data_IF_873085475685
#
_entry.id   IF_873085475685
#
_cell.length_a   1.000
_cell.length_b   1.000
_cell.length_c   1.000
_cell.angle_alpha   90.00
_cell.angle_beta   90.00
_cell.angle_gamma   90.00
#
_symmetry.space_group_name_H-M   'P 1'
#
loop_
_entity.id
_entity.type
_entity.pdbx_description
1 polymer ?
#
# COMPACT_ATOMS: atom_id res chain seq x y z
N UNK A 1 -2.34 18.26 3.17
CA UNK A 1 -2.04 17.33 5.04
C UNK A 1 -0.59 17.05 4.70
N UNK A 2 0.00 17.66 5.97
CA UNK A 2 1.48 16.86 6.45
C UNK A 2 0.72 15.78 7.24
N UNK A 3 1.77 15.07 7.29
CA UNK A 3 1.76 13.93 8.08
C UNK A 3 2.13 14.22 9.81
N UNK A 4 2.70 15.21 10.35
CA UNK A 4 3.23 16.06 11.61
C UNK A 4 2.06 16.44 11.92
N UNK A 5 1.13 16.92 11.02
CA UNK A 5 -0.27 17.75 11.16
C UNK A 5 -1.26 16.90 12.06
N UNK A 6 -0.82 15.83 11.89
CA UNK A 6 -2.15 14.73 12.73
C UNK A 6 -1.69 14.64 14.26
N UNK A 7 -2.75 14.64 14.53
CA UNK A 7 -2.88 14.59 16.24
C UNK A 7 -2.31 12.79 16.57
N UNK A 8 -2.08 13.41 17.94
CA UNK A 8 -1.62 11.93 18.88
C UNK A 8 -2.34 11.15 18.68
N UNK A 9 -2.75 10.52 17.59
CA UNK A 9 -3.85 9.38 17.75
C UNK A 9 -3.35 7.99 16.98
N UNK A 10 -4.10 6.90 17.63
CA UNK A 10 -3.60 5.62 17.35
C UNK A 10 -3.86 5.48 15.83
N UNK A 11 -3.13 5.30 14.97
CA UNK A 11 -3.46 5.11 13.48
C UNK A 11 -2.97 4.28 12.62
N UNK A 12 -3.71 3.62 12.00
CA UNK A 12 -3.58 2.23 11.47
C UNK A 12 -3.68 3.04 9.74
N UNK A 13 -2.82 2.60 8.30
CA UNK A 13 -2.58 3.10 7.81
C UNK A 13 -2.76 2.01 6.59
N UNK A 14 -3.24 1.85 5.56
CA UNK A 14 -3.74 1.05 4.90
C UNK A 14 -3.28 1.32 2.64
N UNK A 15 -2.88 0.46 2.30
CA UNK A 15 -3.00 0.11 0.78
C UNK A 15 -3.18 -1.25 0.39
N UNK A 16 -3.75 -1.45 -0.41
CA UNK A 16 -3.56 -2.35 -1.40
C UNK A 16 -2.67 -2.50 -2.75
N UNK A 17 -2.16 -3.90 -2.61
CA UNK A 17 -0.83 -4.31 -3.41
C UNK A 17 -1.26 -3.48 -4.85
N UNK A 18 -1.89 -3.75 -5.23
CA UNK A 18 -1.90 -3.12 -6.99
C UNK A 18 -2.75 -2.05 -7.69
N UNK A 19 -2.65 -1.46 -6.49
CA UNK A 19 -3.63 -0.03 -6.63
C UNK A 19 -4.12 0.27 -8.05
N UNK A 20 -3.75 0.32 -8.83
CA UNK A 20 -4.34 1.16 -10.33
C UNK A 20 -3.76 -0.25 -11.57
N UNK A 21 -3.35 -1.39 -11.56
CA UNK A 21 -2.75 -2.43 -12.29
C UNK A 21 -4.61 -2.73 -13.38
N UNK A 22 -5.55 -2.45 -13.08
CA UNK A 22 -6.46 -2.72 -13.93
C UNK A 22 -6.68 -1.39 -14.95
N UNK A 23 -6.11 -0.17 -13.66
CA UNK A 23 -6.61 1.14 -14.81
C UNK A 23 -6.23 0.73 -16.45
N UNK A 24 -7.06 1.21 -17.20
CA UNK A 24 -7.11 1.19 -18.75
C UNK A 24 -6.42 1.52 -19.30
N UNK A 25 -5.64 3.07 -19.00
CA UNK A 25 -4.65 4.09 -19.39
C UNK A 25 -3.41 3.02 -19.24
N UNK A 26 -3.14 2.76 -17.83
CA UNK A 26 -1.93 1.77 -17.43
C UNK A 26 -1.78 0.52 -18.34
N UNK A 27 -3.00 -0.57 -18.53
CA UNK A 27 -3.01 -1.35 -18.75
C UNK A 27 -2.58 -1.43 -20.61
N UNK A 28 -2.93 -0.03 -21.61
CA UNK A 28 -2.43 -0.07 -22.39
C UNK A 28 -1.14 -0.26 -22.87
N UNK A 29 -0.43 0.74 -21.86
CA UNK A 29 0.81 1.21 -21.37
C UNK A 29 1.88 -0.50 -21.27
N UNK A 30 1.24 -1.06 -20.17
CA UNK A 30 1.75 -1.98 -19.81
C UNK A 30 2.15 -3.27 -20.50
N UNK A 31 0.77 -3.58 -21.72
CA UNK A 31 1.18 -4.21 -22.65
C UNK A 31 2.01 -3.91 -24.12
N UNK A 32 2.26 -2.90 -23.94
CA UNK A 32 3.43 -2.04 -24.98
C UNK A 32 4.83 -2.56 -25.09
N UNK A 33 5.64 -3.24 -26.04
CA UNK A 33 6.98 -3.44 -25.91
C UNK A 33 7.59 -2.77 -25.17
N UNK A 34 7.27 -1.35 -25.61
CA UNK A 34 8.17 -0.41 -24.71
C UNK A 34 7.64 0.09 -23.57
N UNK A 35 6.83 -0.83 -22.72
CA UNK A 35 6.37 -0.20 -21.38
C UNK A 35 7.29 0.19 -20.55
N UNK A 36 8.65 -0.25 -20.20
CA UNK A 36 8.85 0.84 -19.40
C UNK A 36 9.80 1.90 -19.95
N UNK A 37 10.13 2.18 -21.01
CA UNK A 37 10.48 3.08 -21.58
C UNK A 37 9.75 4.47 -21.71
N UNK A 38 8.30 4.14 -21.77
CA UNK A 38 7.22 5.12 -21.14
C UNK A 38 6.64 5.29 -20.50
N UNK A 39 7.33 4.29 -19.24
CA UNK A 39 6.90 4.85 -18.06
C UNK A 39 8.14 5.25 -17.34
N UNK A 40 9.50 5.36 -17.88
CA UNK A 40 10.24 6.23 -17.61
C UNK A 40 10.37 7.50 -17.99
N UNK A 41 9.78 7.55 -18.97
CA UNK A 41 9.53 9.16 -19.64
C UNK A 41 8.27 10.08 -19.40
N UNK A 42 7.26 9.23 -18.67
CA UNK A 42 6.53 9.64 -17.68
C UNK A 42 6.58 10.08 -16.18
N UNK A 43 8.03 9.24 -15.46
CA UNK A 43 7.46 9.25 -14.21
C UNK A 43 8.14 11.13 -13.66
N UNK A 44 8.52 11.93 -14.76
CA UNK A 44 8.60 13.07 -13.38
C UNK A 44 7.42 13.72 -13.16
N UNK A 45 5.86 13.43 -14.09
CA UNK A 45 4.73 13.91 -14.35
C UNK A 45 4.05 12.65 -12.95
N UNK A 46 5.09 11.78 -12.30
CA UNK A 46 4.27 11.36 -11.21
C UNK A 46 5.13 11.91 -9.68
N UNK A 47 6.01 12.54 -9.92
CA UNK A 47 7.38 13.31 -9.08
C UNK A 47 8.09 12.16 -8.71
N UNK A 48 8.44 11.33 -9.47
CA UNK A 48 9.82 11.04 -9.58
C UNK A 48 11.36 11.75 -10.51
N UNK A 49 11.63 11.99 -10.19
CA UNK A 49 13.16 12.32 -10.70
C UNK A 49 13.46 11.33 -11.89
N UNK A 50 14.19 11.43 -12.99
CA UNK A 50 14.56 10.50 -13.62
C UNK A 50 15.95 9.82 -13.10
N UNK A 51 16.83 10.46 -12.29
CA UNK A 51 17.77 9.57 -11.14
C UNK A 51 17.20 8.69 -10.56
N UNK A 52 16.31 8.74 -9.72
CA UNK A 52 15.43 7.95 -8.67
C UNK A 52 14.66 7.00 -9.31
N UNK A 53 14.13 7.29 -10.64
CA UNK A 53 13.60 6.16 -11.43
C UNK A 53 13.99 4.96 -11.87
N UNK A 54 15.62 5.20 -12.01
CA UNK A 54 16.01 3.42 -12.11
C UNK A 54 16.12 2.82 -10.98
N UNK A 55 16.32 3.53 -9.72
CA UNK A 55 16.30 2.88 -8.31
C UNK A 55 14.99 2.19 -8.46
N UNK A 56 14.08 2.71 -8.08
CA UNK A 56 12.25 2.47 -8.13
C UNK A 56 12.16 1.23 -9.08
N UNK A 57 12.80 1.68 -10.44
CA UNK A 57 11.84 0.44 -11.38
C UNK A 57 13.13 -0.48 -11.34
N UNK A 58 14.29 -0.50 -10.42
CA UNK A 58 14.60 -1.88 -10.24
C UNK A 58 13.74 -2.68 -9.05
N UNK A 59 13.44 -2.04 -7.51
CA UNK A 59 12.69 -2.54 -6.58
C UNK A 59 11.32 -3.09 -7.49
N UNK A 60 10.65 -1.91 -8.06
CA UNK A 60 9.67 -2.44 -8.78
C UNK A 60 9.49 -3.14 -9.58
N UNK A 61 10.35 -3.78 -10.01
CA UNK A 61 10.51 -4.68 -10.98
C UNK A 61 10.39 -6.34 -10.47
N UNK A 62 10.73 -6.50 -9.41
CA UNK A 62 10.86 -7.72 -7.79
C UNK A 62 9.14 -7.81 -7.90
N UNK A 63 8.95 -6.94 -7.50
CA UNK A 63 7.10 -6.98 -7.21
C UNK A 63 6.11 -7.01 -8.72
N UNK A 64 6.30 -6.91 -9.77
CA UNK A 64 6.02 -7.24 -10.98
C UNK A 64 6.30 -6.49 -11.89
N UNK A 65 7.26 -7.27 -12.74
CA UNK A 65 7.99 -6.76 -14.41
C UNK A 65 7.17 -6.40 -15.42
N UNK A 66 5.53 -6.86 -15.51
CA UNK A 66 5.05 -6.79 -16.33
C UNK A 66 4.22 -5.88 -16.48
N UNK A 67 4.26 -4.99 -15.23
CA UNK A 67 3.01 -3.75 -14.83
C UNK A 67 3.61 -2.48 -14.56
N UNK A 68 4.85 -1.81 -15.06
CA UNK A 68 5.24 -0.92 -14.76
C UNK A 68 4.55 0.78 -14.36
N UNK A 69 3.55 0.75 -15.41
CA UNK A 69 3.19 1.73 -15.29
C UNK A 69 1.79 1.73 -14.04
N UNK A 70 1.22 0.39 -14.15
CA UNK A 70 -0.03 0.70 -13.07
C UNK A 70 0.69 0.58 -11.77
N UNK A 71 1.61 0.15 -11.54
CA UNK A 71 2.93 0.35 -10.47
C UNK A 71 3.09 1.67 -9.90
N UNK A 72 3.91 2.33 -10.89
CA UNK A 72 4.16 3.67 -10.85
C UNK A 72 2.94 4.75 -10.73
N UNK A 73 1.60 4.34 -11.02
CA UNK A 73 0.42 5.15 -10.90
C UNK A 73 0.14 4.81 -9.20
N UNK A 74 -0.20 3.62 -8.83
CA UNK A 74 -0.24 2.75 -7.64
C UNK A 74 0.64 3.40 -6.63
N UNK A 75 2.10 3.44 -6.16
CA UNK A 75 2.87 4.18 -5.94
C UNK A 75 2.27 5.67 -6.02
N UNK A 76 2.82 6.37 -7.00
CA UNK A 76 2.22 7.72 -6.82
C UNK A 76 1.36 8.21 -6.33
N UNK A 77 0.03 7.75 -6.53
CA UNK A 77 -1.28 8.23 -6.00
C UNK A 77 -1.59 8.15 -4.46
N UNK A 78 -0.87 6.78 -4.36
CA UNK A 78 -1.43 5.90 -3.10
C UNK A 78 -0.31 6.11 -1.93
N UNK A 79 0.55 4.87 -2.44
CA UNK A 79 1.29 3.77 -1.51
C UNK A 79 2.50 4.82 -1.13
N UNK A 80 2.72 5.66 -1.50
CA UNK A 80 4.24 6.83 -1.02
C UNK A 80 3.36 7.86 -0.04
N UNK A 81 1.92 8.01 0.36
CA UNK A 81 0.96 8.80 1.07
C UNK A 81 0.93 7.66 2.06
N UNK A 82 0.85 6.95 1.78
CA UNK A 82 0.83 5.61 2.87
C UNK A 82 2.09 5.31 3.79
N UNK A 83 3.18 5.45 2.98
CA UNK A 83 4.71 5.21 3.44
C UNK A 83 4.46 6.65 4.53
N UNK A 84 4.61 7.77 3.68
CA UNK A 84 4.99 8.59 4.97
C UNK A 84 4.07 9.33 6.12
N UNK A 85 2.95 8.68 5.84
CA UNK A 85 1.64 8.82 6.86
C UNK A 85 2.57 7.92 8.18
N UNK A 86 2.62 6.68 7.75
CA UNK A 86 3.48 5.48 8.59
C UNK A 86 4.87 6.05 9.60
N UNK A 87 5.44 6.65 8.60
CA UNK A 87 6.55 7.49 9.06
C UNK A 87 6.78 8.55 10.10
N UNK A 88 6.02 9.25 9.36
CA UNK A 88 5.59 10.74 9.76
C UNK A 88 4.79 11.14 10.92
N UNK A 89 3.94 10.38 11.05
CA UNK A 89 2.51 10.32 12.48
C UNK A 89 2.90 10.78 13.75
N UNK A 90 2.93 11.13 14.14
CA UNK A 90 3.54 11.64 15.52
C UNK A 90 2.44 10.90 16.92
N UNK A 91 1.85 9.91 16.45
CA UNK A 91 0.81 9.28 17.69
C UNK A 91 1.77 7.65 16.79
N UNK A 92 1.28 6.31 17.71
CA UNK A 92 1.29 4.97 17.61
C UNK A 92 0.71 4.39 16.22
N UNK A 93 1.40 4.11 14.82
CA UNK A 93 1.27 4.05 13.84
C UNK A 93 1.49 2.07 13.46
N UNK A 94 0.71 1.45 12.16
CA UNK A 94 0.68 0.44 12.26
C UNK A 94 0.22 0.39 10.89
N UNK A 95 0.87 -0.68 10.00
CA UNK A 95 0.81 -0.67 8.91
C UNK A 95 0.00 -2.17 8.29
N UNK A 96 -0.93 -1.79 7.32
CA UNK A 96 -1.70 -2.99 6.79
C UNK A 96 -1.52 -3.10 4.73
N UNK A 97 -0.93 -3.45 4.47
CA UNK A 97 -0.75 -3.79 3.22
C UNK A 97 -1.67 -5.26 2.66
N UNK A 98 -3.09 -4.78 1.85
CA UNK A 98 -3.92 -6.11 1.24
C UNK A 98 -3.41 -6.50 0.06
N UNK A 99 -3.56 -7.71 0.20
CA UNK A 99 -3.17 -8.50 -1.01
C UNK A 99 -4.05 -9.56 -1.66
N UNK A 100 -3.64 -10.18 -2.94
CA UNK A 100 -4.88 -11.08 -3.29
C UNK A 100 -4.12 -12.16 -3.90
N UNK A 101 -4.17 -13.46 -3.61
CA UNK A 101 -3.57 -14.90 -4.60
C UNK A 101 -3.84 -15.27 -5.66
N UNK A 102 -5.50 -15.10 -5.86
CA UNK A 102 -6.21 -15.15 -7.21
C UNK A 102 -6.18 -14.11 -8.09
N UNK A 103 -6.32 -12.83 -8.15
CA UNK A 103 -5.80 -11.47 -8.26
C UNK A 103 -5.46 -10.38 -8.51
N UNK A 104 -4.97 -9.47 -9.11
CA UNK A 104 -4.60 -8.21 -8.33
C UNK A 104 -5.53 -7.82 -6.91
N UNK A 105 -4.68 -7.06 -6.23
CA UNK A 105 -5.43 -6.42 -5.18
C UNK A 105 -5.22 -4.90 -5.40
N UNK A 106 -6.52 -4.73 -6.22
CA UNK A 106 -6.88 -3.41 -6.97
C UNK A 106 -7.53 -2.19 -5.86
N UNK A 107 -7.64 -1.14 -6.64
CA UNK A 107 -7.87 0.15 -5.58
C UNK A 107 -9.14 0.06 -4.98
N UNK A 108 -9.59 0.19 -3.86
CA UNK A 108 -10.83 -0.01 -2.54
C UNK A 108 -11.12 -1.84 -2.47
N UNK A 109 -10.08 -2.58 -3.17
CA UNK A 109 -10.52 -4.32 -2.87
C UNK A 109 -11.06 -4.40 -1.55
N UNK A 110 -10.65 -3.87 -0.65
CA UNK A 110 -10.60 -4.21 0.98
C UNK A 110 -12.17 -3.25 1.34
N UNK A 111 -12.80 -2.61 0.32
CA UNK A 111 -13.62 -1.72 1.22
C UNK A 111 -15.01 -2.86 1.81
N UNK A 112 -15.12 -3.60 0.74
CA UNK A 112 -15.82 -4.76 1.12
C UNK A 112 -16.06 -5.58 1.81
N UNK A 113 -14.96 -6.18 2.00
CA UNK A 113 -14.63 -6.60 3.10
C UNK A 113 -14.81 -6.26 4.29
N UNK A 114 -14.01 -4.98 4.48
CA UNK A 114 -13.75 -3.96 5.64
C UNK A 114 -15.46 -3.79 6.30
N UNK A 115 -16.32 -3.50 5.04
CA UNK A 115 -17.17 -2.79 6.10
C UNK A 115 -18.80 -3.60 5.34
N UNK A 116 -18.74 -4.36 4.38
CA UNK A 116 -19.57 -5.30 3.84
C UNK A 116 -20.17 -6.19 4.29
N UNK A 117 -20.08 -6.55 5.73
CA UNK A 117 -20.13 -7.99 7.10
C UNK A 117 -21.56 -8.13 6.94
N UNK A 118 -22.06 -9.02 6.29
CA UNK A 118 -23.48 -9.47 7.22
C UNK A 118 -23.22 -10.39 8.68
N UNK A 119 -23.88 -10.09 9.11
CA UNK A 119 -24.45 -10.16 10.55
C UNK A 119 -23.88 -11.99 10.83
N UNK A 120 -24.22 -12.65 10.19
CA UNK A 120 -24.14 -14.17 10.22
C UNK A 120 -22.97 -14.87 10.61
N UNK A 121 -23.01 -15.50 11.66
CA UNK A 121 -21.86 -16.13 12.26
C UNK A 121 -21.19 -17.33 11.25
N UNK A 122 -21.94 -17.59 10.25
CA UNK A 122 -20.52 -18.51 8.99
C UNK A 122 -19.91 -17.19 8.37
N UNK A 123 -20.45 -15.93 8.07
CA UNK A 123 -19.80 -15.01 7.51
C UNK A 123 -18.57 -14.44 8.04
N UNK A 124 -18.27 -14.86 9.47
CA UNK A 124 -17.54 -14.89 10.30
C UNK A 124 -16.20 -15.51 10.37
N UNK A 125 -16.34 -16.68 9.60
CA UNK A 125 -15.26 -17.65 9.25
C UNK A 125 -14.62 -17.26 8.30
N UNK A 126 -15.04 -16.61 7.05
CA UNK A 126 -14.61 -15.69 5.52
C UNK A 126 -13.00 -14.73 5.84
N UNK A 127 -12.75 -14.77 4.62
CA UNK A 127 -11.66 -13.50 4.81
C UNK A 127 -12.03 -12.44 5.28
N UNK A 128 -12.98 -11.86 4.77
CA UNK A 128 -14.11 -10.40 4.87
C UNK A 128 -14.67 -10.42 6.25
N UNK A 129 -15.17 -11.55 6.79
CA UNK A 129 -15.88 -11.70 8.09
C UNK A 129 -14.89 -11.23 9.10
N UNK A 130 -13.83 -11.89 9.23
CA UNK A 130 -12.21 -11.73 9.65
C UNK A 130 -11.88 -10.51 10.23
N UNK A 131 -11.95 -9.83 8.55
CA UNK A 131 -11.30 -8.45 8.78
C UNK A 131 -12.38 -7.30 9.08
N UNK A 132 -13.35 -7.49 9.08
CA UNK A 132 -14.68 -7.07 9.75
C UNK A 132 -14.82 -7.34 11.16
N UNK A 133 -14.47 -8.30 11.68
CA UNK A 133 -14.24 -8.47 13.41
C UNK A 133 -12.92 -7.71 13.16
N UNK A 134 -11.77 -7.98 12.84
CA UNK A 134 -10.86 -7.23 13.08
C UNK A 134 -10.63 -5.49 13.05
N UNK A 135 -11.98 -4.93 12.19
CA UNK A 135 -12.05 -3.17 12.13
C UNK A 135 -12.87 -3.53 13.42
N UNK A 136 -13.80 -3.72 13.52
CA UNK A 136 -14.52 -3.75 15.22
C UNK A 136 -13.82 -3.79 16.54
N UNK A 137 -12.70 -4.83 16.31
CA UNK A 137 -11.91 -5.19 17.75
C UNK A 137 -11.14 -3.96 17.58
N UNK A 138 -10.44 -3.24 16.52
CA UNK A 138 -9.25 -2.15 16.51
C UNK A 138 -9.95 -1.02 16.82
N UNK A 139 -11.41 -0.58 16.83
CA UNK A 139 -12.28 0.67 16.84
C UNK A 139 -12.98 0.58 18.17
N UNK A 140 -12.76 -0.46 18.92
CA UNK A 140 -13.27 -0.13 20.11
C UNK A 140 -12.50 -0.90 21.16
N UNK A 141 -10.87 -1.36 21.08
CA UNK A 141 -9.90 -1.12 21.98
C UNK A 141 -8.83 -0.16 21.37
N UNK A 142 -8.47 0.15 20.23
CA UNK A 142 -7.45 1.24 19.96
C UNK A 142 -6.10 0.23 19.38
N UNK A 143 -5.73 -1.18 19.75
CA UNK A 143 -4.64 -1.94 19.83
C UNK A 143 -5.19 -3.01 18.13
N UNK A 144 -4.34 -2.85 17.27
CA UNK A 144 -4.89 -3.85 15.61
C UNK A 144 -4.26 -5.15 15.82
N UNK A 145 -3.65 -5.59 17.34
CA UNK A 145 -3.45 -7.08 17.36
C UNK A 145 -1.97 -7.32 16.27
N UNK A 146 -1.26 -6.55 16.01
CA UNK A 146 -0.13 -6.72 15.62
C UNK A 146 0.95 -5.51 15.71
N UNK A 147 2.19 -5.85 15.64
CA UNK A 147 3.07 -4.53 16.37
C UNK A 147 3.07 -4.04 14.91
N UNK A 148 3.44 -2.40 15.73
CA UNK A 148 3.54 -0.98 15.00
C UNK A 148 4.63 -0.85 14.18
N UNK A 149 4.14 -0.37 12.96
CA UNK A 149 5.42 0.50 11.86
C UNK A 149 6.55 0.23 12.50
N UNK A 150 6.98 1.15 13.27
CA UNK A 150 8.86 1.29 14.07
C UNK A 150 9.83 1.45 13.19
N UNK A 151 10.65 0.98 13.64
CA UNK A 151 12.23 1.15 12.79
C UNK A 151 12.36 -0.03 12.03
N UNK A 152 12.34 -1.40 12.38
CA UNK A 152 11.88 -2.56 11.61
C UNK A 152 11.30 -2.46 10.24
N UNK A 153 10.04 -1.17 10.24
CA UNK A 153 9.44 -1.02 8.64
C UNK A 153 8.18 -1.77 8.55
N UNK A 154 7.82 -2.42 9.86
CA UNK A 154 7.00 -3.83 10.09
C UNK A 154 5.41 -3.24 9.05
N UNK A 155 4.95 -4.54 8.05
CA UNK A 155 3.84 -4.88 7.81
C UNK A 155 2.79 -5.81 7.87
N UNK A 156 2.15 -5.36 8.28
CA UNK A 156 1.26 -6.62 8.28
C UNK A 156 0.60 -6.87 6.48
N UNK A 157 0.70 -7.97 5.84
CA UNK A 157 0.19 -8.39 4.73
C UNK A 157 -0.62 -9.65 5.19
N UNK A 158 -2.09 -8.50 4.52
CA UNK A 158 -3.61 -9.60 4.71
C UNK A 158 -3.78 -9.85 3.30
N UNK A 159 -4.19 -11.10 3.05
CA UNK A 159 -4.53 -12.07 1.78
C UNK A 159 -6.29 -11.80 1.81
N UNK A 160 -7.04 -10.76 0.94
CA UNK A 160 -8.28 -11.07 1.06
C UNK A 160 -8.62 -11.69 0.84
N UNK A 161 -8.37 -12.73 -0.15
CA UNK A 161 -9.02 -14.32 -0.86
C UNK A 161 -9.09 -15.32 0.32
N UNK A 162 -7.60 -15.71 1.23
CA UNK A 162 -7.55 -17.01 1.82
C UNK A 162 -7.53 -16.39 3.71
N UNK A 163 -7.42 -15.14 3.81
CA UNK A 163 -7.30 -14.15 4.65
C UNK A 163 -6.19 -15.16 5.56
N UNK A 164 -5.03 -15.10 4.84
CA UNK A 164 -3.83 -15.05 5.49
C UNK A 164 -2.77 -14.15 6.33
N UNK A 165 -2.25 -14.33 7.11
CA UNK A 165 -1.88 -12.80 7.95
C UNK A 165 -0.28 -13.26 7.45
N UNK A 166 0.57 -12.16 7.11
CA UNK A 166 2.14 -12.29 7.24
C UNK A 166 2.38 -11.15 7.51
N UNK A 167 3.86 -11.04 8.51
CA UNK A 167 4.61 -9.87 8.84
C UNK A 167 5.82 -9.80 7.77
N UNK A 168 5.67 -8.36 6.92
CA UNK A 168 6.87 -8.27 5.90
C UNK A 168 7.31 -6.96 6.79
N UNK A 169 8.69 -6.51 6.01
CA UNK A 169 9.66 -5.88 6.60
C UNK A 169 9.57 -4.78 5.31
N UNK A 170 9.71 -3.58 5.91
CA UNK A 170 10.37 -2.77 4.81
C UNK A 170 9.69 -2.89 3.15
N UNK A 171 8.51 -2.73 2.93
CA UNK A 171 7.74 -3.63 1.85
C UNK A 171 7.06 -2.23 0.81
N UNK A 172 7.12 -1.19 1.64
CA UNK A 172 7.19 0.63 0.78
C UNK A 172 8.25 1.12 0.94
N UNK A 173 9.73 0.76 1.16
CA UNK A 173 10.94 1.57 1.63
C UNK A 173 11.80 2.00 -0.22
N UNK A 174 10.98 1.43 -0.57
CA UNK A 174 11.78 2.05 -2.27
C UNK A 174 10.52 3.13 -2.75
N UNK A 175 9.28 2.57 -2.22
CA UNK A 175 8.45 4.02 -2.46
C UNK A 175 8.81 4.90 -2.14
N UNK A 176 9.16 5.15 -0.58
CA UNK A 176 9.72 5.93 -0.09
C UNK A 176 11.07 6.54 -0.41
N UNK A 177 11.66 5.94 -0.61
CA UNK A 177 13.11 6.39 -1.56
C UNK A 177 12.83 6.84 -2.58
N UNK A 178 11.70 7.18 -3.44
CA UNK A 178 11.39 6.92 -4.74
C UNK A 178 11.16 8.55 -5.00
N UNK A 179 9.85 8.74 -3.74
CA UNK A 179 9.28 9.85 -3.82
C UNK A 179 9.92 11.27 -2.95
N UNK A 180 10.75 11.08 -1.82
CA UNK A 180 10.80 11.61 -0.74
C UNK A 180 11.90 12.14 -1.28
N UNK A 181 11.96 13.53 -1.09
CA UNK A 181 14.04 14.07 -1.19
C UNK A 181 13.94 14.16 0.33
N UNK A 182 15.83 13.95 0.05
CA UNK A 182 16.41 14.16 1.65
C UNK A 182 16.53 15.22 2.26
N UNK A 183 16.03 16.56 1.51
CA UNK A 183 15.33 17.63 1.91
C UNK A 183 13.80 17.62 2.52
N UNK A 184 13.44 16.44 2.43
CA UNK A 184 11.96 16.47 2.94
C UNK A 184 11.67 15.74 4.14
N UNK A 185 13.13 14.94 4.16
CA UNK A 185 13.12 14.03 5.36
C UNK A 185 13.54 14.29 7.11
N UNK A 186 13.59 15.88 6.93
CA UNK A 186 14.00 16.92 8.25
C UNK A 186 15.16 16.33 8.94
N UNK A 187 16.10 16.28 8.19
CA UNK A 187 17.87 15.64 8.78
C UNK A 187 18.72 17.03 8.20
#
# INVERSE_FOLDING_TARGET
LRAEELADIPIVVTSTRDEFYTMPAAQRIDKMALAGFITSYLSPKFGISQGRFKQWRQLAHYVDPQRPMGRLIGDAAVRRWTAQVAEEAPGPTWMMEFTRTEAPAVHCAELDPLFGGSGDEEAKTTPAGELNEWLRHYATTGDPGFPGYGDDHQVLEFDLDTGERRLAYATLDYVAAAFYSDDERGV
#
